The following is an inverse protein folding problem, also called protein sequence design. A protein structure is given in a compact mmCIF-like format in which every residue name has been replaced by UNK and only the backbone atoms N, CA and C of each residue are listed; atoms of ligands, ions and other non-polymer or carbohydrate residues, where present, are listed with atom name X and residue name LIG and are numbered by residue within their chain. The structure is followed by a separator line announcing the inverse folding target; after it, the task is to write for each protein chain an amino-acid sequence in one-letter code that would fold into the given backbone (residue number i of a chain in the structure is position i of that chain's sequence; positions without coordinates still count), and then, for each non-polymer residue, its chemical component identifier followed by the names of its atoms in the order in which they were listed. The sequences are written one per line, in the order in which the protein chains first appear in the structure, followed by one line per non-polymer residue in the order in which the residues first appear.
data_IF_394461571340
#
_entry.id   IF_394461571340
#
_cell.length_a   1.000
_cell.length_b   1.000
_cell.length_c   1.000
_cell.angle_alpha   90.00
_cell.angle_beta   90.00
_cell.angle_gamma   90.00
#
_symmetry.space_group_name_H-M   'P 1'
#
loop_
_entity.id
_entity.type
_entity.pdbx_description
1 polymer ?
#
# COMPACT_ATOMS: atom_id res chain seq x y z
N UNK A 1 -21.66 15.63 -23.16
CA UNK A 1 -21.42 14.35 -23.34
C UNK A 1 -20.52 14.36 -22.63
N UNK A 2 -20.06 13.81 -21.59
CA UNK A 2 -18.69 13.71 -20.67
C UNK A 2 -17.92 12.57 -21.60
N UNK A 3 -16.76 13.32 -22.02
CA UNK A 3 -15.63 12.89 -22.85
C UNK A 3 -15.03 11.47 -22.04
N UNK A 4 -15.22 10.35 -22.52
CA UNK A 4 -14.83 9.46 -22.50
C UNK A 4 -12.93 9.49 -22.33
N UNK A 5 -12.92 9.22 -20.85
CA UNK A 5 -11.13 9.17 -20.98
C UNK A 5 -10.62 7.81 -21.07
N UNK A 6 -9.31 7.35 -21.51
CA UNK A 6 -9.06 6.40 -21.38
C UNK A 6 -8.32 6.03 -19.72
N UNK A 7 -8.20 5.03 -19.15
CA UNK A 7 -7.65 4.76 -18.27
C UNK A 7 -6.75 5.03 -18.09
N UNK A 8 -5.97 5.75 -17.50
CA UNK A 8 -4.77 6.22 -17.31
C UNK A 8 -4.18 5.23 -15.97
N UNK A 9 -3.47 4.25 -16.34
CA UNK A 9 -2.70 3.09 -14.90
C UNK A 9 -1.54 3.89 -14.70
N UNK A 10 -2.13 4.37 -13.90
CA UNK A 10 -0.19 5.38 -12.22
C UNK A 10 0.88 4.24 -12.89
N UNK A 11 1.78 5.23 -12.83
CA UNK A 11 3.37 4.41 -13.37
C UNK A 11 3.63 3.98 -12.14
N UNK A 12 4.56 2.66 -11.86
CA UNK A 12 4.87 2.23 -10.74
C UNK A 12 6.33 1.78 -11.24
N UNK A 13 6.94 1.78 -9.91
CA UNK A 13 8.56 1.36 -10.08
C UNK A 13 8.76 0.73 -8.94
N UNK A 14 9.32 -0.29 -9.57
CA UNK A 14 9.50 -1.97 -8.02
C UNK A 14 11.08 -1.53 -7.33
N UNK A 15 10.76 -1.68 -6.20
CA UNK A 15 11.81 -1.16 -5.38
C UNK A 15 11.79 -2.64 -4.31
N UNK A 16 13.19 -3.16 -4.46
CA UNK A 16 13.36 -4.08 -3.46
C UNK A 16 14.05 -4.00 -1.79
N UNK A 17 13.14 -4.55 -1.00
CA UNK A 17 13.69 -4.69 0.47
C UNK A 17 13.66 -5.52 1.02
N UNK A 18 14.15 -6.17 2.33
CA UNK A 18 13.85 -7.59 2.85
C UNK A 18 13.28 -6.77 4.09
N UNK A 19 12.25 -8.10 4.60
CA UNK A 19 11.28 -7.92 5.64
C UNK A 19 11.92 -8.86 6.61
N UNK A 20 11.95 -8.94 7.56
CA UNK A 20 12.27 -9.88 8.78
C UNK A 20 11.27 -11.52 8.63
N UNK A 21 11.39 -12.26 8.91
CA UNK A 21 11.00 -13.39 8.42
C UNK A 21 9.44 -13.29 9.28
N UNK A 22 9.44 -13.33 10.26
CA UNK A 22 8.27 -13.28 11.50
C UNK A 22 6.97 -12.41 10.84
N UNK A 23 7.65 -10.96 10.39
CA UNK A 23 6.65 -10.13 10.02
C UNK A 23 5.98 -10.59 8.74
N UNK A 24 7.20 -11.46 7.64
CA UNK A 24 6.53 -11.87 6.70
C UNK A 24 5.41 -13.28 6.78
N UNK A 25 5.76 -13.60 7.84
CA UNK A 25 4.59 -14.91 8.06
C UNK A 25 3.70 -14.51 8.76
N UNK A 26 3.74 -13.21 9.52
CA UNK A 26 2.12 -13.01 10.35
C UNK A 26 1.37 -12.02 8.93
N UNK A 27 1.68 -11.24 8.07
CA UNK A 27 1.75 -10.79 6.96
C UNK A 27 0.72 -12.19 6.46
N UNK A 28 1.73 -13.49 5.70
CA UNK A 28 1.12 -14.49 5.37
C UNK A 28 -0.43 -14.72 5.80
N UNK A 29 -0.12 -14.96 6.79
CA UNK A 29 -0.95 -15.60 7.77
C UNK A 29 -2.60 -15.08 7.61
N UNK A 30 -2.67 -13.54 7.13
CA UNK A 30 -3.59 -12.78 7.56
C UNK A 30 -3.91 -12.88 6.31
N UNK A 31 -3.08 -13.06 5.30
CA UNK A 31 -3.48 -12.76 3.82
C UNK A 31 -4.27 -14.15 3.35
N UNK A 32 -4.17 -15.28 4.22
CA UNK A 32 -5.16 -16.74 3.71
C UNK A 32 -6.52 -16.61 3.52
N UNK A 33 -6.72 -16.81 2.31
CA UNK A 33 -8.54 -17.03 2.30
C UNK A 33 -9.08 -15.74 2.35
N UNK A 34 -7.75 -14.41 1.55
CA UNK A 34 -8.74 -12.74 0.88
C UNK A 34 -7.90 -13.48 -0.23
N UNK A 35 -8.43 -12.64 -1.22
CA UNK A 35 -7.97 -11.64 -2.58
C UNK A 35 -7.33 -11.26 -2.83
N UNK A 36 -6.44 -11.04 -1.89
CA UNK A 36 -5.23 -9.95 -1.85
C UNK A 36 -4.23 -10.36 -1.80
N UNK A 37 -3.27 -9.53 -2.60
CA UNK A 37 -1.53 -10.08 -2.71
C UNK A 37 -0.52 -9.65 -1.65
N UNK A 38 0.41 -10.10 -1.11
CA UNK A 38 1.45 -9.83 -0.41
C UNK A 38 1.41 -8.08 -1.16
N UNK A 39 2.05 -7.99 -2.15
CA UNK A 39 2.39 -6.12 -2.44
C UNK A 39 1.31 -5.14 -2.58
N UNK A 40 0.21 -5.73 -2.83
CA UNK A 40 -1.29 -5.41 -2.71
C UNK A 40 -1.36 -4.63 -0.85
N UNK A 41 -1.09 -5.37 -0.11
CA UNK A 41 -1.16 -5.28 0.96
C UNK A 41 -0.09 -4.24 1.73
N UNK A 42 1.24 -4.21 1.10
CA UNK A 42 2.25 -3.34 1.36
C UNK A 42 2.39 -1.86 1.15
N UNK A 43 1.64 -2.01 -0.04
CA UNK A 43 1.37 -0.25 -0.63
C UNK A 43 0.33 -0.04 -0.30
N UNK A 44 -1.12 -0.56 0.36
CA UNK A 44 -1.81 0.02 1.48
C UNK A 44 -1.24 0.03 2.44
N UNK A 45 -0.44 -0.45 3.30
CA UNK A 45 -0.60 -0.30 4.54
C UNK A 45 0.87 1.30 4.75
N UNK A 46 1.55 1.45 3.56
CA UNK A 46 2.64 2.30 3.04
C UNK A 46 1.87 3.92 3.27
N UNK A 47 0.57 4.00 2.49
CA UNK A 47 -0.32 4.86 2.14
C UNK A 47 -1.03 5.15 3.25
N UNK A 48 -1.44 4.48 4.14
CA UNK A 48 -2.07 4.54 5.44
C UNK A 48 -1.10 5.16 6.45
N UNK A 49 0.29 4.57 6.44
CA UNK A 49 1.36 5.12 7.20
C UNK A 49 1.54 6.54 6.86
N UNK A 50 2.05 6.87 5.57
CA UNK A 50 2.12 7.88 4.89
C UNK A 50 1.25 8.88 5.04
N UNK A 51 0.06 8.99 5.58
CA UNK A 51 -1.63 9.89 5.73
C UNK A 51 -1.58 10.12 7.08
N UNK A 52 -1.31 8.98 7.82
CA UNK A 52 -0.92 9.19 9.21
C UNK A 52 -0.17 10.17 9.80
N UNK A 53 0.87 10.25 9.16
CA UNK A 53 2.26 10.82 8.98
C UNK A 53 1.61 12.54 9.13
N UNK A 54 1.34 12.41 7.57
CA UNK A 54 0.57 13.64 7.25
C UNK A 54 -0.01 14.50 8.36
N UNK A 55 -1.34 13.80 9.13
CA UNK A 55 -1.98 13.88 9.60
C UNK A 55 -1.50 14.32 11.03
N UNK A 56 -0.42 14.05 11.70
CA UNK A 56 0.27 14.11 12.62
C UNK A 56 1.15 15.93 12.69
N UNK A 57 1.93 15.81 11.21
CA UNK A 57 2.58 17.17 11.41
C UNK A 57 1.22 18.32 10.87
N UNK A 58 -0.13 17.81 10.40
CA UNK A 58 -0.84 18.88 10.29
C UNK A 58 -1.38 19.52 11.57
N UNK A 59 -1.40 18.76 12.88
CA UNK A 59 -2.17 19.13 14.23
C UNK A 59 -1.15 19.79 14.69
N UNK A 60 0.35 19.62 14.48
CA UNK A 60 1.23 20.25 15.06
C UNK A 60 1.77 21.43 14.62
N UNK A 61 1.06 21.65 13.44
CA UNK A 61 0.81 23.67 12.98
C UNK A 61 -0.86 24.30 13.78
#
# INVERSE_FOLDING_TARGET
MKKFKIPQIPQTTSKSIRFPNDVIDEVESVLVGTDCTFSAFVVEAVRVALENLKEESAEDE
#
